data_IF_950114632034
#
_entry.id   IF_950114632034
#
_cell.length_a   1.000
_cell.length_b   1.000
_cell.length_c   1.000
_cell.angle_alpha   90.00
_cell.angle_beta   90.00
_cell.angle_gamma   90.00
#
_symmetry.space_group_name_H-M   'P 1'
#
loop_
_entity.id
_entity.type
_entity.pdbx_description
1 polymer ?
#
# COMPACT_ATOMS: atom_id res chain seq x y z
N UNK A 1 -5.40 -41.10 -29.62
CA UNK A 1 -6.22 -41.12 -28.33
C UNK A 1 -4.78 -40.55 -27.26
N UNK A 2 -4.37 -41.37 -27.05
CA UNK A 2 -2.70 -41.18 -26.35
C UNK A 2 -2.02 -39.84 -26.58
N UNK A 3 -2.10 -39.16 -27.42
CA UNK A 3 -1.80 -37.52 -27.71
C UNK A 3 -2.97 -36.54 -27.37
N UNK A 4 -4.13 -37.42 -27.85
CA UNK A 4 -4.77 -36.28 -26.96
C UNK A 4 -4.89 -36.21 -25.83
N UNK A 5 -5.01 -37.21 -24.95
CA UNK A 5 -4.35 -37.22 -23.70
C UNK A 5 -3.73 -36.40 -22.84
N UNK A 6 -2.14 -36.69 -23.69
CA UNK A 6 -1.17 -35.69 -23.38
C UNK A 6 -1.74 -34.70 -23.63
N UNK A 7 -1.97 -33.56 -24.53
CA UNK A 7 -2.37 -32.79 -24.95
C UNK A 7 -3.01 -31.91 -23.72
N UNK A 8 -4.31 -32.98 -23.47
CA UNK A 8 -5.45 -32.39 -22.28
C UNK A 8 -4.32 -32.02 -20.72
N UNK A 9 -3.68 -32.92 -20.65
CA UNK A 9 -2.81 -33.04 -19.38
C UNK A 9 -2.07 -31.42 -19.02
N UNK A 10 -1.10 -31.70 -20.34
CA UNK A 10 -0.59 -30.45 -20.15
C UNK A 10 -1.16 -29.36 -20.50
N UNK A 11 -2.71 -28.86 -21.07
CA UNK A 11 -2.98 -27.80 -20.78
C UNK A 11 -3.59 -27.44 -19.32
N UNK A 12 -3.74 -28.24 -18.74
CA UNK A 12 -4.61 -28.52 -17.45
C UNK A 12 -3.61 -28.21 -16.28
N UNK A 13 -2.34 -28.61 -16.56
CA UNK A 13 -1.54 -28.67 -16.10
C UNK A 13 -1.09 -26.84 -16.20
N UNK A 14 -0.68 -26.26 -17.19
CA UNK A 14 -0.63 -24.78 -17.22
C UNK A 14 -1.35 -23.75 -16.84
N UNK A 15 -2.72 -24.35 -16.67
CA UNK A 15 -3.71 -23.45 -16.02
C UNK A 15 -3.87 -23.42 -14.21
N UNK A 16 -3.42 -24.92 -14.42
CA UNK A 16 -2.60 -24.83 -12.67
C UNK A 16 -1.97 -23.85 -12.36
N UNK A 17 -0.90 -23.75 -13.16
CA UNK A 17 0.22 -23.10 -12.97
C UNK A 17 -0.43 -21.38 -13.05
N UNK A 18 -0.76 -21.38 -14.49
CA UNK A 18 -0.96 -19.74 -14.14
C UNK A 18 -2.37 -19.35 -13.12
N UNK A 19 -2.89 -20.30 -12.48
CA UNK A 19 -3.80 -19.95 -11.76
C UNK A 19 -2.88 -19.48 -10.15
N UNK A 20 -2.25 -20.87 -9.85
CA UNK A 20 -0.89 -20.91 -8.89
C UNK A 20 -0.84 -19.42 -8.67
N UNK A 21 0.23 -19.06 -10.16
CA UNK A 21 0.45 -17.81 -9.85
C UNK A 21 0.52 -16.55 -10.00
N UNK A 22 -1.32 -16.43 -10.41
CA UNK A 22 -2.08 -15.25 -10.01
C UNK A 22 -2.50 -15.18 -8.73
N UNK A 23 -3.23 -16.26 -8.11
CA UNK A 23 -3.16 -15.96 -6.62
C UNK A 23 -2.00 -15.81 -5.59
N UNK A 24 -0.80 -16.14 -5.62
CA UNK A 24 0.30 -15.32 -5.51
C UNK A 24 0.71 -14.58 -5.41
N UNK A 25 0.58 -14.02 -6.91
CA UNK A 25 0.68 -12.17 -7.08
C UNK A 25 -0.25 -11.67 -6.19
N UNK A 26 -1.48 -11.88 -6.09
CA UNK A 26 -2.50 -11.19 -5.54
C UNK A 26 -2.68 -11.17 -3.66
N UNK A 27 -2.05 -12.10 -3.55
CA UNK A 27 -1.85 -12.62 -2.00
C UNK A 27 -0.48 -11.96 -1.21
N UNK A 28 0.70 -11.86 -2.10
CA UNK A 28 1.75 -11.56 -2.24
C UNK A 28 1.43 -10.08 -0.88
N UNK A 29 2.75 -10.14 0.04
CA UNK A 29 2.69 -8.68 0.90
C UNK A 29 1.05 -8.62 1.56
N UNK A 30 0.19 -9.72 1.20
CA UNK A 30 -1.67 -9.20 2.84
C UNK A 30 -0.65 -10.07 3.53
N UNK A 31 -0.11 -10.61 4.38
CA UNK A 31 0.17 -11.46 5.32
C UNK A 31 1.23 -10.18 5.76
N UNK A 32 2.39 -9.89 5.34
CA UNK A 32 3.20 -8.70 5.61
C UNK A 32 2.52 -7.56 6.12
N UNK A 33 2.06 -6.75 5.48
CA UNK A 33 1.02 -5.81 5.18
C UNK A 33 0.28 -5.72 6.66
N UNK A 34 -0.51 -6.87 6.73
CA UNK A 34 -1.39 -6.99 8.07
C UNK A 34 -0.81 -7.09 8.90
N UNK A 35 0.36 -7.48 9.22
CA UNK A 35 1.29 -7.57 10.58
C UNK A 35 2.06 -5.76 10.71
N UNK A 36 2.05 -4.88 9.72
CA UNK A 36 2.73 -3.79 9.51
C UNK A 36 2.45 -2.87 11.23
N UNK A 37 3.18 -2.85 11.45
CA UNK A 37 3.15 -1.62 13.15
C UNK A 37 3.33 -0.31 12.26
N UNK A 38 2.33 0.90 12.62
CA UNK A 38 2.92 1.99 11.63
C UNK A 38 2.83 3.08 13.33
N UNK A 39 4.06 3.45 13.11
CA UNK A 39 3.91 4.66 14.58
C UNK A 39 3.67 6.14 14.51
N UNK A 40 3.31 6.45 15.32
CA UNK A 40 3.53 8.06 15.35
C UNK A 40 4.93 8.86 14.49
N UNK A 41 4.44 9.80 14.10
CA UNK A 41 5.62 10.50 13.75
C UNK A 41 5.46 11.79 14.78
N UNK A 42 6.86 12.19 14.40
CA UNK A 42 7.13 13.90 15.55
C UNK A 42 7.41 14.76 14.54
N UNK A 43 5.98 15.80 14.17
CA UNK A 43 5.82 16.89 13.20
C UNK A 43 6.84 18.00 13.87
N UNK A 44 7.01 17.96 14.88
CA UNK A 44 8.36 18.74 15.41
C UNK A 44 9.42 19.09 15.12
N UNK A 45 9.82 18.20 14.81
CA UNK A 45 11.17 17.68 14.42
C UNK A 45 11.70 18.18 12.66
N UNK A 46 10.29 18.16 11.83
CA UNK A 46 10.88 18.58 10.71
C UNK A 46 10.62 20.11 10.38
N UNK A 47 11.15 20.20 9.16
CA UNK A 47 11.21 21.32 8.85
C UNK A 47 10.21 21.65 7.52
N UNK A 48 9.99 22.80 7.40
CA UNK A 48 9.27 23.22 5.93
C UNK A 48 9.52 22.34 4.71
N UNK A 49 9.27 21.69 4.03
CA UNK A 49 9.56 21.56 2.72
C UNK A 49 8.69 20.18 2.14
N UNK A 50 9.06 19.28 1.19
CA UNK A 50 8.33 18.45 0.79
C UNK A 50 9.49 16.88 0.97
N UNK A 51 8.24 15.56 1.52
CA UNK A 51 8.53 14.58 1.73
C UNK A 51 8.27 13.31 1.13
N UNK A 52 9.30 12.97 0.74
CA UNK A 52 8.76 11.26 -0.14
C UNK A 52 8.88 10.53 0.37
N UNK A 53 8.19 9.55 0.71
CA UNK A 53 7.90 8.26 1.09
C UNK A 53 7.53 7.16 0.01
N UNK A 54 8.10 6.32 0.75
CA UNK A 54 7.64 4.77 -0.36
C UNK A 54 7.27 3.68 0.36
N UNK A 55 6.42 2.99 -0.13
CA UNK A 55 6.70 1.66 0.80
C UNK A 55 6.58 0.34 -0.82
N UNK A 56 6.95 -0.66 -0.34
CA UNK A 56 7.22 -1.63 -1.65
C UNK A 56 6.86 -2.96 -0.87
N UNK A 57 5.72 -3.74 -1.90
CA UNK A 57 5.36 -5.23 -0.96
C UNK A 57 4.42 -5.40 -2.46
N UNK A 58 4.53 -5.83 -2.79
CA UNK A 58 3.88 -6.56 -4.21
C UNK A 58 2.57 -5.61 -4.75
N UNK A 59 1.59 -5.66 -5.15
CA UNK A 59 0.26 -5.40 -5.07
C UNK A 59 0.16 -3.81 -4.45
N UNK A 60 0.53 -4.04 -3.10
CA UNK A 60 0.93 -2.97 -2.00
C UNK A 60 1.50 -1.41 -2.30
N UNK A 61 2.46 -1.91 -3.08
CA UNK A 61 3.50 -0.96 -3.11
C UNK A 61 3.08 0.83 -3.99
N UNK A 62 3.34 1.77 -3.08
CA UNK A 62 2.81 2.83 -3.33
C UNK A 62 3.66 3.95 -3.18
N UNK A 63 3.82 4.93 -3.51
CA UNK A 63 4.93 6.11 -3.20
C UNK A 63 3.83 7.43 -2.95
N UNK A 64 4.30 7.93 -2.11
CA UNK A 64 3.93 9.86 -1.99
C UNK A 64 4.82 10.73 -1.45
N UNK A 65 4.18 11.83 -1.70
CA UNK A 65 4.88 13.40 -1.24
C UNK A 65 3.34 13.87 -0.09
N UNK A 66 4.81 14.21 0.72
CA UNK A 66 3.90 14.57 1.85
C UNK A 66 4.11 16.75 1.97
N UNK A 67 3.20 17.74 2.14
CA UNK A 67 4.45 18.64 2.22
C UNK A 67 3.68 19.37 3.68
N UNK A 68 4.68 19.51 4.37
CA UNK A 68 4.90 20.47 5.87
C UNK A 68 5.52 21.81 6.02
N UNK A 69 4.61 22.59 6.82
CA UNK A 69 4.51 23.42 7.26
C UNK A 69 4.52 23.84 8.32
N UNK A 70 5.35 24.90 9.33
CA UNK A 70 4.93 25.18 10.57
C UNK A 70 4.51 23.67 11.46
N UNK A 71 5.29 22.85 10.88
CA UNK A 71 5.12 21.49 11.86
C UNK A 71 3.30 20.77 11.46
N UNK A 72 3.28 21.02 10.30
CA UNK A 72 1.94 20.94 9.86
C UNK A 72 2.18 20.02 8.59
N UNK A 73 1.57 18.98 8.49
CA UNK A 73 0.63 18.46 7.09
C UNK A 73 0.30 19.05 6.57
N UNK A 74 0.29 20.12 5.58
CA UNK A 74 -0.61 20.82 4.12
C UNK A 74 -1.23 19.95 3.23
N UNK A 75 -0.22 18.81 3.03
CA UNK A 75 -0.67 18.38 1.52
C UNK A 75 -0.38 16.86 1.20
N UNK A 76 -1.02 16.40 1.11
CA UNK A 76 -0.41 14.71 0.65
C UNK A 76 -0.81 14.44 -0.70
N UNK A 77 -0.13 14.25 -1.88
CA UNK A 77 -0.08 13.43 -2.85
C UNK A 77 0.52 11.97 -3.07
N UNK A 78 -0.47 11.61 -3.64
CA UNK A 78 -0.27 10.15 -3.65
C UNK A 78 0.55 9.90 -5.25
N UNK A 79 1.86 9.69 -5.47
CA UNK A 79 2.47 9.74 -6.89
C UNK A 79 2.37 8.44 -7.53
N UNK A 80 2.10 7.37 -6.56
CA UNK A 80 1.89 5.87 -7.37
C UNK A 80 0.90 5.52 -6.23
N UNK A 81 0.21 4.98 -6.95
CA UNK A 81 -1.25 4.05 -6.24
C UNK A 81 -0.87 2.67 -5.99
N UNK A 82 -1.40 1.95 -5.21
CA UNK A 82 -1.37 0.72 -4.97
C UNK A 82 -2.24 0.13 -6.02
N UNK A 83 -1.69 -1.22 -6.52
CA UNK A 83 -3.14 -1.31 -7.63
C UNK A 83 -3.83 -1.98 -7.28
N UNK A 84 -5.31 -1.85 -7.90
CA UNK A 84 -6.31 -2.01 -7.53
C UNK A 84 -6.63 -1.36 -6.59
N UNK A 85 -6.47 0.16 -6.76
CA UNK A 85 -6.56 1.01 -5.66
C UNK A 85 -8.24 1.59 -5.89
N UNK A 86 -8.61 1.70 -4.65
CA UNK A 86 -10.23 2.41 -4.67
C UNK A 86 -9.78 3.70 -4.10
N UNK A 87 -10.18 4.69 -4.99
CA UNK A 87 -10.06 6.11 -4.51
C UNK A 87 -10.59 6.49 -3.35
N UNK A 88 -11.90 6.43 -3.03
CA UNK A 88 -12.32 6.47 -1.86
C UNK A 88 -12.12 6.13 -0.41
N UNK A 89 -11.20 4.82 -0.55
CA UNK A 89 -10.13 4.48 0.13
C UNK A 89 -9.87 5.37 0.71
N UNK A 90 -8.39 5.67 -0.89
CA UNK A 90 -7.29 6.44 -0.58
C UNK A 90 -7.89 7.92 0.09
N UNK A 91 -8.57 8.69 -0.10
CA UNK A 91 -9.18 10.22 0.52
C UNK A 91 -9.47 9.89 1.64
N UNK A 92 -10.58 9.18 1.95
CA UNK A 92 -10.53 8.85 3.32
C UNK A 92 -9.81 8.70 4.32
N UNK A 93 -9.00 7.54 4.21
CA UNK A 93 -7.27 7.89 4.63
C UNK A 93 -6.71 9.03 4.65
N UNK A 94 -6.01 9.76 4.11
CA UNK A 94 -5.85 11.40 3.51
C UNK A 94 -6.72 12.06 4.54
N UNK A 95 -7.80 12.71 4.51
CA UNK A 95 -8.56 12.97 4.96
C UNK A 95 -8.60 12.55 6.61
N UNK A 96 -8.44 11.37 7.21
CA UNK A 96 -7.97 10.90 8.78
C UNK A 96 -6.65 11.54 9.27
N UNK A 97 -5.38 11.46 8.12
CA UNK A 97 -4.14 11.84 8.51
C UNK A 97 -4.27 13.27 8.57
N UNK A 98 -4.72 14.15 7.26
CA UNK A 98 -4.99 15.30 7.48
C UNK A 98 -5.55 16.03 9.30
N UNK A 99 -6.37 15.65 9.41
CA UNK A 99 -6.84 15.57 10.69
C UNK A 99 -6.43 15.25 11.84
N UNK A 100 -6.10 14.21 11.69
CA UNK A 100 -5.42 14.11 13.21
C UNK A 100 -3.82 14.78 13.39
N UNK A 101 -3.35 14.94 12.00
CA UNK A 101 -1.80 15.63 11.85
C UNK A 101 -1.11 14.19 12.28
N UNK A 102 -1.56 12.93 11.70
CA UNK A 102 -0.12 11.97 12.14
C UNK A 102 -0.51 10.78 10.98
N UNK A 103 0.50 9.77 11.52
CA UNK A 103 -0.01 8.35 10.96
C UNK A 103 -0.51 7.56 11.82
N UNK A 104 -0.58 7.76 13.13
CA UNK A 104 -1.21 6.81 13.96
C UNK A 104 -2.91 6.76 13.89
N UNK A 105 -3.42 6.68 12.80
CA UNK A 105 -4.95 6.58 12.46
C UNK A 105 -5.51 5.32 12.49
N UNK A 106 -6.85 5.56 12.39
CA UNK A 106 -7.02 3.21 11.99
C UNK A 106 -7.80 3.31 10.91
N UNK A 107 -7.43 2.11 10.23
CA UNK A 107 -7.33 1.59 9.10
C UNK A 107 -8.73 2.05 8.72
N UNK A 108 -9.32 2.09 7.16
CA UNK A 108 -10.59 2.04 6.40
C UNK A 108 -11.09 0.57 6.74
N UNK A 109 -12.15 0.46 7.10
CA UNK A 109 -12.86 -0.35 7.65
C UNK A 109 -12.85 -1.66 6.02
N UNK A 110 -12.70 -2.80 5.83
CA UNK A 110 -12.39 -3.40 4.60
C UNK A 110 -10.70 -3.31 3.71
N UNK A 111 -10.43 -2.21 4.48
CA UNK A 111 -8.79 -2.28 3.88
C UNK A 111 -7.88 -2.11 4.06
N UNK A 112 -7.75 -2.86 5.33
CA UNK A 112 -6.46 -3.00 6.25
C UNK A 112 -5.21 -3.10 5.82
N UNK A 113 -4.41 -4.18 5.09
CA UNK A 113 -3.44 -4.03 4.18
C UNK A 113 -3.14 -2.76 3.39
N UNK A 114 -3.95 -2.22 2.43
CA UNK A 114 -4.04 -1.14 1.66
C UNK A 114 -3.72 0.13 2.54
N UNK A 115 -4.49 0.21 3.90
CA UNK A 115 -3.98 1.80 4.67
C UNK A 115 -3.16 1.35 5.08
N UNK A 116 -2.68 0.58 5.72
CA UNK A 116 -1.25 0.39 6.56
C UNK A 116 -0.37 0.62 5.36
N UNK A 117 -0.38 0.13 4.31
CA UNK A 117 0.68 0.11 2.89
C UNK A 117 1.16 1.77 2.77
N UNK A 118 -0.41 2.42 2.80
CA UNK A 118 -0.21 4.10 2.45
C UNK A 118 0.70 4.67 3.53
N UNK A 119 -0.37 4.13 4.93
CA UNK A 119 0.32 5.05 6.89
C UNK A 119 2.13 4.55 6.56
N UNK A 120 2.44 3.27 5.88
CA UNK A 120 3.84 2.85 5.96
C UNK A 120 4.60 4.00 4.98
N UNK A 121 4.35 4.12 4.42
CA UNK A 121 5.09 5.13 3.02
C UNK A 121 5.10 6.65 3.51
N UNK A 122 3.97 6.70 4.30
CA UNK A 122 3.93 8.29 5.11
C UNK A 122 4.70 8.73 6.28
N UNK A 123 4.63 7.17 7.26
CA UNK A 123 5.71 6.97 8.30
C UNK A 123 7.04 7.33 7.36
N UNK A 124 7.46 6.39 6.44
CA UNK A 124 8.96 6.77 6.10
C UNK A 124 9.38 7.43 5.07
N UNK A 125 8.27 8.94 4.71
CA UNK A 125 8.42 10.04 4.35
C UNK A 125 9.01 10.81 5.50
N UNK A 126 8.46 10.87 6.75
CA UNK A 126 8.02 11.64 7.53
C UNK A 126 9.06 11.64 8.78
N UNK A 127 9.73 10.03 8.80
CA UNK A 127 11.11 10.04 9.88
C UNK A 127 12.60 9.98 9.03
N UNK A 128 12.34 10.66 7.99
CA UNK A 128 14.12 10.69 7.48
C UNK A 128 14.29 12.06 7.86
#
# INVERSE_FOLDING_TARGET
MKKILLIILIVFGLIILAGGAGIFYITRGLEEGAKLSINPVDLTQLADGSYNGQYESGRFSNALTLTVSNHQITDIEVTQTVKFEKPEVTQELINEVMAKQNTDVDVVSGATVTSKAYLKAMENALSQ
#
